data_IF_604442595467
#
_entry.id   IF_604442595467
#
_cell.length_a   1.000
_cell.length_b   1.000
_cell.length_c   1.000
_cell.angle_alpha   90.00
_cell.angle_beta   90.00
_cell.angle_gamma   90.00
#
_symmetry.space_group_name_H-M   'P 1'
#
loop_
_entity.id
_entity.type
_entity.pdbx_description
1 polymer ?
#
# COMPACT_ATOMS: atom_id res chain seq x y z
N UNK A 1 -9.79 4.44 2.28
CA UNK A 1 -9.86 3.33 1.29
C UNK A 1 -8.68 2.10 1.97
N UNK A 2 -9.29 1.28 2.44
CA UNK A 2 -9.02 0.10 3.29
C UNK A 2 -8.41 -1.12 2.44
N UNK A 3 -7.31 -2.04 2.81
CA UNK A 3 -6.85 -3.25 2.24
C UNK A 3 -6.20 -4.22 3.26
N UNK A 4 -6.76 -5.09 3.12
CA UNK A 4 -6.76 -6.41 4.01
C UNK A 4 -5.58 -7.21 3.94
N UNK A 5 -4.63 -7.49 4.24
CA UNK A 5 -3.09 -8.31 4.29
C UNK A 5 -3.91 -9.61 5.19
N UNK A 6 -3.66 -10.45 4.52
CA UNK A 6 -4.17 -11.96 4.97
C UNK A 6 -2.79 -12.59 5.01
N UNK A 7 -3.35 -13.75 5.97
CA UNK A 7 -1.81 -14.38 5.62
C UNK A 7 -2.03 -15.44 4.68
N UNK A 8 -2.68 -15.84 3.82
CA UNK A 8 -2.85 -17.02 3.05
C UNK A 8 -2.05 -16.23 1.61
N UNK A 9 -2.48 -14.97 1.47
CA UNK A 9 -2.09 -14.37 0.35
C UNK A 9 -0.64 -13.77 0.38
N UNK A 10 -0.15 -12.85 -0.78
CA UNK A 10 1.15 -12.29 -1.12
C UNK A 10 0.67 -11.24 -1.89
N UNK A 11 -0.50 -10.61 -1.82
CA UNK A 11 -0.64 -9.43 -2.50
C UNK A 11 -2.40 -8.82 -1.92
N UNK A 12 -2.92 -7.79 -1.94
CA UNK A 12 -3.78 -6.90 -1.78
C UNK A 12 -4.52 -7.38 -2.85
N UNK A 13 -6.46 -6.66 -2.80
CA UNK A 13 -7.18 -6.47 -4.07
C UNK A 13 -6.45 -5.14 -4.61
N UNK A 14 -6.16 -4.99 -5.82
CA UNK A 14 -5.93 -3.80 -7.06
C UNK A 14 -7.73 -3.01 -6.84
N UNK A 15 -7.28 -1.71 -5.78
CA UNK A 15 -8.39 -0.90 -6.05
C UNK A 15 -8.43 0.26 -6.73
N UNK A 16 -9.15 0.75 -7.61
CA UNK A 16 -9.36 2.14 -8.58
C UNK A 16 -9.73 3.50 -7.54
N UNK A 17 -8.73 4.43 -7.75
CA UNK A 17 -9.21 5.33 -7.83
C UNK A 17 -8.77 6.43 -8.70
N UNK A 18 -9.86 7.61 -8.24
CA UNK A 18 -9.57 8.91 -9.67
C UNK A 18 -9.52 10.39 -8.73
N UNK A 19 -8.29 10.63 -8.58
CA UNK A 19 -7.92 12.35 -8.37
C UNK A 19 -6.39 12.42 -8.47
N UNK A 20 -6.44 13.55 -8.80
CA UNK A 20 -5.02 14.48 -8.88
C UNK A 20 -4.52 14.81 -7.47
N UNK A 21 -3.37 14.70 -6.98
CA UNK A 21 -2.92 15.10 -5.52
C UNK A 21 -3.65 13.85 -4.69
N UNK A 22 -2.32 12.87 -3.84
CA UNK A 22 -3.02 12.00 -2.96
C UNK A 22 -1.47 11.62 -2.45
N UNK A 23 -1.85 11.48 -0.78
CA UNK A 23 -0.83 11.60 0.16
C UNK A 23 -1.35 10.24 0.73
N UNK A 24 -0.19 9.51 0.52
CA UNK A 24 -0.23 7.81 1.30
C UNK A 24 -0.09 7.95 2.72
N UNK A 25 -0.75 7.58 3.63
CA UNK A 25 -0.40 7.47 5.18
C UNK A 25 -1.13 5.90 5.72
N UNK A 26 0.19 5.39 6.10
CA UNK A 26 0.37 4.44 6.63
C UNK A 26 0.24 4.07 7.90
N UNK A 27 -0.85 3.02 8.78
CA UNK A 27 -0.44 3.30 10.29
C UNK A 27 0.51 2.49 10.50
N UNK A 28 0.75 2.67 11.58
CA UNK A 28 1.94 1.82 11.87
C UNK A 28 1.19 0.14 12.43
N UNK A 29 1.88 -0.78 12.18
CA UNK A 29 1.80 -2.22 12.78
C UNK A 29 2.94 -2.55 13.76
N UNK A 30 2.24 -3.54 14.74
CA UNK A 30 2.62 -4.03 16.18
C UNK A 30 3.29 -5.01 15.73
N UNK A 31 3.44 -5.94 14.45
CA UNK A 31 4.07 -6.88 14.37
C UNK A 31 5.30 -6.92 12.84
N UNK A 32 5.77 -7.71 12.74
CA UNK A 32 6.66 -7.42 11.04
C UNK A 32 5.56 -8.36 10.04
N UNK A 33 6.17 -7.24 9.20
CA UNK A 33 5.52 -7.38 7.53
C UNK A 33 6.53 -7.19 6.67
N UNK A 34 7.20 -8.63 6.36
CA UNK A 34 8.47 -8.69 5.60
C UNK A 34 7.62 -8.54 4.13
N UNK A 35 9.07 -7.62 3.64
CA UNK A 35 9.09 -7.38 1.64
C UNK A 35 7.98 -6.65 1.79
N UNK A 36 6.76 -5.35 2.30
CA UNK A 36 5.65 -4.56 2.05
C UNK A 36 6.21 -3.91 1.14
N UNK A 37 5.80 -4.01 -0.41
CA UNK A 37 5.90 -3.25 -1.23
C UNK A 37 4.21 -2.26 -1.79
N UNK A 38 4.21 -1.13 -2.41
CA UNK A 38 2.95 -0.46 -2.46
C UNK A 38 3.25 -0.49 -4.66
N UNK A 39 2.30 -0.86 -4.70
CA UNK A 39 2.23 -0.66 -6.14
C UNK A 39 1.12 -0.14 -6.39
N UNK A 40 1.32 0.44 -7.91
CA UNK A 40 0.80 1.56 -8.58
C UNK A 40 0.62 1.16 -9.99
N UNK A 41 -0.53 1.54 -10.37
CA UNK A 41 -0.67 1.26 -11.84
C UNK A 41 -1.91 2.34 -12.42
N UNK A 42 -1.25 2.68 -13.76
CA UNK A 42 -1.85 4.08 -14.76
C UNK A 42 -2.55 3.50 -15.62
N UNK A 43 -3.34 4.19 -16.45
CA UNK A 43 -4.41 3.71 -17.34
C UNK A 43 -3.54 2.98 -18.09
N UNK A 44 -2.40 3.40 -18.57
CA UNK A 44 -1.96 2.52 -19.83
C UNK A 44 -0.82 1.62 -19.46
N UNK A 45 -1.42 0.64 -18.05
CA UNK A 45 -0.68 -0.13 -17.19
C UNK A 45 0.66 -0.10 -16.89
N UNK A 46 1.11 1.30 -17.05
CA UNK A 46 2.70 1.48 -16.23
C UNK A 46 2.60 1.38 -14.81
N UNK A 47 3.10 -0.06 -14.64
CA UNK A 47 3.08 -0.30 -12.86
C UNK A 47 4.49 0.42 -12.74
N UNK A 48 4.37 1.02 -10.98
CA UNK A 48 5.11 1.23 -10.20
C UNK A 48 5.52 1.03 -8.95
N UNK A 49 6.41 0.05 -8.50
CA UNK A 49 6.47 -0.24 -7.15
C UNK A 49 7.57 0.63 -6.34
N UNK A 50 7.04 1.24 -5.17
CA UNK A 50 7.51 2.12 -3.81
C UNK A 50 7.73 0.76 -3.08
N UNK A 51 8.73 0.43 -2.64
CA UNK A 51 9.25 -0.25 -1.37
C UNK A 51 8.68 0.68 -0.61
N UNK A 52 8.09 0.01 0.28
CA UNK A 52 8.06 0.69 1.66
C UNK A 52 8.75 0.06 3.05
N UNK A 53 9.81 0.49 2.91
CA UNK A 53 11.34 -0.15 4.36
C UNK A 53 10.66 0.91 4.94
N UNK A 54 10.10 0.04 6.35
CA UNK A 54 9.95 0.35 7.73
C UNK A 54 8.53 1.11 7.95
N UNK A 55 7.69 0.21 8.55
CA UNK A 55 6.17 0.65 9.31
C UNK A 55 6.09 0.45 10.67
N UNK A 56 7.28 -0.34 11.08
CA UNK A 56 7.43 -0.43 12.18
C UNK A 56 7.86 1.07 13.31
N UNK A 57 8.50 1.84 12.59
CA UNK A 57 8.25 3.31 12.95
C UNK A 57 7.35 4.00 12.97
N UNK A 58 6.71 5.19 13.71
CA UNK A 58 5.42 5.70 13.45
C UNK A 58 5.47 6.96 12.83
N UNK A 59 6.28 7.32 11.58
CA UNK A 59 6.58 7.99 10.63
C UNK A 59 5.65 7.75 9.58
N UNK A 60 4.48 8.34 9.09
CA UNK A 60 3.76 8.47 8.18
C UNK A 60 4.65 9.14 7.16
N UNK A 61 4.84 8.08 6.08
CA UNK A 61 5.21 8.40 4.75
C UNK A 61 4.48 8.90 3.61
N UNK A 62 4.34 10.33 3.32
CA UNK A 62 3.34 10.71 2.08
C UNK A 62 4.15 10.18 0.95
N UNK A 63 3.30 9.45 0.20
CA UNK A 63 4.02 9.38 -1.37
C UNK A 63 3.14 9.27 -2.17
N UNK A 64 3.31 10.62 -3.03
CA UNK A 64 2.86 10.75 -4.78
C UNK A 64 2.50 9.56 -5.21
N UNK A 65 0.86 9.70 -5.92
CA UNK A 65 0.27 8.72 -6.72
C UNK A 65 -0.44 9.24 -8.04
N UNK A 66 -0.06 10.58 -7.54
CA UNK A 66 -1.13 11.57 -8.49
C UNK A 66 -1.63 10.97 -10.72
N UNK A 67 -0.12 10.40 -10.97
CA UNK A 67 -0.58 9.73 -12.22
C UNK A 67 -0.94 8.22 -12.62
N UNK A 68 -1.12 7.38 -11.23
CA UNK A 68 -1.80 6.34 -11.14
C UNK A 68 -4.03 6.52 -10.84
N UNK A 69 -4.30 5.16 -11.38
CA UNK A 69 -5.59 4.77 -10.66
C UNK A 69 -5.98 3.94 -10.64
N UNK A 70 -4.70 2.77 -9.96
CA UNK A 70 -4.50 1.64 -9.53
C UNK A 70 -3.80 1.57 -8.38
N UNK A 71 -4.04 0.77 -7.42
CA UNK A 71 -3.20 0.87 -5.69
C UNK A 71 -3.26 -1.05 -5.41
N UNK A 72 -2.75 -1.58 -5.29
CA UNK A 72 -2.30 -2.54 -4.02
C UNK A 72 -0.85 -2.68 -3.65
N UNK A 73 -1.01 -3.52 -2.60
CA UNK A 73 0.24 -3.96 -1.68
C UNK A 73 0.81 -5.64 -1.73
N UNK A 74 1.75 -5.45 -2.03
CA UNK A 74 2.61 -6.79 -2.15
C UNK A 74 3.27 -6.66 -0.75
N UNK A 75 3.37 -8.50 -0.40
CA UNK A 75 4.32 -8.58 0.70
C UNK A 75 4.58 -9.99 0.45
N UNK A 76 5.54 -10.00 1.28
CA UNK A 76 6.27 -11.62 1.55
C UNK A 76 5.83 -12.59 2.49
N UNK A 77 5.11 -12.32 4.06
CA UNK A 77 4.48 -13.13 4.72
C UNK A 77 4.07 -11.76 5.62
N UNK A 78 3.61 -12.68 6.34
CA UNK A 78 2.96 -12.04 7.88
C UNK A 78 2.38 -13.42 8.99
N UNK A 79 2.49 -12.79 9.64
CA UNK A 79 1.92 -13.54 11.40
C UNK A 79 0.69 -13.48 11.57
N UNK A 80 -0.26 -12.19 11.22
CA UNK A 80 -1.61 -12.16 11.48
C UNK A 80 -2.11 -11.33 10.14
N UNK A 81 -3.48 -10.93 10.21
CA UNK A 81 -4.55 -10.40 9.88
C UNK A 81 -4.02 -8.22 10.08
N UNK A 82 -3.90 -7.69 8.66
CA UNK A 82 -3.86 -6.56 8.90
C UNK A 82 -4.78 -5.80 7.68
N UNK A 83 -4.97 -4.28 8.26
CA UNK A 83 -6.06 -3.42 7.56
C UNK A 83 -4.47 -2.39 7.27
N UNK A 84 -4.49 -2.00 6.27
CA UNK A 84 -3.68 -0.78 5.68
C UNK A 84 -5.09 0.48 5.90
N UNK A 85 -5.19 1.29 5.95
CA UNK A 85 -6.14 2.18 5.42
C UNK A 85 -4.76 3.13 4.67
N UNK A 86 -5.47 3.54 3.20
CA UNK A 86 -4.81 4.40 2.89
C UNK A 86 -5.84 6.02 3.07
N UNK A 87 -5.32 6.89 3.11
CA UNK A 87 -6.34 8.10 3.34
C UNK A 87 -6.22 9.09 1.68
N UNK A 88 -6.76 9.47 1.67
CA UNK A 88 -6.76 9.91 0.02
C UNK A 88 -6.97 11.80 0.45
N UNK A 89 -6.33 12.53 0.63
CA UNK A 89 -6.55 13.73 0.97
C UNK A 89 -6.51 14.92 -0.53
#
# INVERSE_FOLDING_TARGET
MKFTISVEKNKTEPKYFKDENILLKIVPFKSELKGLKLCLENANGRKCIKEIFDTTNHNIKNIDITPFGYVWFEYLSTDKEYIIELVID
#
